data_IF_225142061921
#
_entry.id   IF_225142061921
#
_cell.length_a   1.000
_cell.length_b   1.000
_cell.length_c   1.000
_cell.angle_alpha   90.00
_cell.angle_beta   90.00
_cell.angle_gamma   90.00
#
_symmetry.space_group_name_H-M   'P 1'
#
loop_
_entity.id
_entity.type
_entity.pdbx_description
1 polymer ?
#
# COMPACT_ATOMS: atom_id res chain seq x y z
N UNK A 1 -53.70 2.33 10.85
CA UNK A 1 -53.74 2.76 12.06
C UNK A 1 -53.28 3.19 12.75
N UNK A 2 -53.60 4.42 13.32
CA UNK A 2 -52.92 5.22 13.88
C UNK A 2 -52.39 4.70 15.39
N UNK A 3 -51.52 5.47 16.44
CA UNK A 3 -50.96 5.21 17.34
C UNK A 3 -52.56 4.98 18.44
N UNK A 4 -53.25 6.28 18.14
CA UNK A 4 -54.29 6.55 19.08
C UNK A 4 -55.57 5.43 18.68
N UNK A 5 -55.95 4.84 17.50
CA UNK A 5 -56.71 3.90 17.96
C UNK A 5 -55.77 2.08 17.97
N UNK A 6 -54.46 2.18 17.64
CA UNK A 6 -53.63 1.10 18.51
C UNK A 6 -54.27 0.80 19.77
N UNK A 7 -53.50 2.16 20.15
CA UNK A 7 -53.56 2.11 21.43
C UNK A 7 -55.04 1.90 22.75
N UNK A 8 -56.14 2.39 21.65
CA UNK A 8 -57.59 1.59 22.30
C UNK A 8 -57.59 0.23 22.59
N UNK A 9 -57.06 -0.65 21.28
CA UNK A 9 -57.39 -1.63 21.46
C UNK A 9 -56.69 -2.38 22.21
N UNK A 10 -55.09 -1.99 22.38
CA UNK A 10 -54.63 -3.25 23.50
C UNK A 10 -54.34 -1.99 24.86
N UNK A 11 -55.46 -1.24 25.19
CA UNK A 11 -55.26 -0.96 26.38
C UNK A 11 -54.51 0.40 26.95
N UNK A 12 -53.60 0.96 25.66
CA UNK A 12 -52.60 1.90 25.86
C UNK A 12 -52.31 3.51 25.69
N UNK A 13 -51.78 4.17 26.54
CA UNK A 13 -51.64 5.48 25.81
C UNK A 13 -50.81 5.51 24.54
N UNK A 14 -51.17 6.46 23.70
CA UNK A 14 -50.27 6.62 22.39
C UNK A 14 -48.93 6.81 22.73
N UNK A 15 -48.38 7.58 23.43
CA UNK A 15 -47.28 7.89 23.65
C UNK A 15 -46.23 6.74 24.58
N UNK A 16 -47.26 5.68 25.25
CA UNK A 16 -46.51 4.27 25.31
C UNK A 16 -46.14 3.79 24.68
N UNK A 17 -47.05 3.59 23.16
CA UNK A 17 -46.76 2.94 22.01
C UNK A 17 -45.69 3.80 21.02
N UNK A 18 -45.59 5.15 21.32
CA UNK A 18 -44.60 5.74 20.60
C UNK A 18 -43.40 5.38 21.59
N UNK A 19 -43.40 5.24 21.97
CA UNK A 19 -41.59 4.99 23.21
C UNK A 19 -41.50 3.61 22.72
N UNK A 20 -42.08 2.57 22.58
CA UNK A 20 -41.98 1.17 21.97
C UNK A 20 -41.75 1.26 20.74
N UNK A 21 -42.40 1.84 19.53
CA UNK A 21 -41.87 2.41 18.01
C UNK A 21 -40.11 2.90 18.25
N UNK A 22 -39.73 3.18 19.07
CA UNK A 22 -38.79 4.57 19.14
C UNK A 22 -37.81 3.70 19.85
N UNK A 23 -37.74 2.34 20.11
CA UNK A 23 -37.04 1.86 20.87
C UNK A 23 -36.61 1.89 22.34
N UNK A 24 -37.07 2.81 22.94
CA UNK A 24 -37.09 3.51 24.21
C UNK A 24 -37.59 2.97 25.27
N UNK A 25 -38.35 1.74 25.17
CA UNK A 25 -39.09 0.53 25.72
C UNK A 25 -39.17 -0.69 25.63
N UNK A 26 -38.76 -1.64 25.89
CA UNK A 26 -38.84 -3.01 25.77
C UNK A 26 -40.82 -3.42 26.09
N UNK A 27 -41.20 -3.81 24.91
CA UNK A 27 -42.54 -4.36 25.55
C UNK A 27 -42.70 -5.56 26.14
N UNK A 28 -43.37 -5.92 27.48
CA UNK A 28 -43.84 -7.84 28.09
C UNK A 28 -44.22 -8.20 27.17
N UNK A 29 -43.74 -9.69 27.26
CA UNK A 29 -44.73 -10.47 26.28
C UNK A 29 -46.09 -10.38 25.95
N UNK A 30 -46.98 -9.97 27.11
CA UNK A 30 -48.11 -9.70 27.22
C UNK A 30 -48.46 -8.98 26.22
N UNK A 31 -47.67 -7.63 26.33
CA UNK A 31 -48.22 -6.82 25.25
C UNK A 31 -47.83 -7.03 23.60
N UNK A 32 -46.62 -7.78 23.71
CA UNK A 32 -46.75 -8.32 22.10
C UNK A 32 -47.79 -9.09 21.64
N UNK A 33 -48.29 -9.68 22.87
CA UNK A 33 -49.63 -10.82 22.14
C UNK A 33 -50.45 -9.84 22.33
N UNK A 34 -50.86 -8.51 22.88
CA UNK A 34 -52.02 -8.08 22.37
C UNK A 34 -51.77 -7.12 21.31
N UNK A 35 -50.85 -6.64 21.08
CA UNK A 35 -50.08 -6.06 19.74
C UNK A 35 -50.50 -6.92 18.27
N UNK A 36 -50.05 -8.11 18.43
CA UNK A 36 -50.09 -9.16 17.14
C UNK A 36 -51.81 -9.27 16.86
N UNK A 37 -52.55 -9.56 18.09
CA UNK A 37 -54.23 -9.59 17.97
C UNK A 37 -54.30 -8.47 17.19
N UNK A 38 -54.21 -7.06 18.30
CA UNK A 38 -54.84 -5.88 16.91
C UNK A 38 -54.67 -5.66 15.91
N UNK A 39 -53.22 -6.00 15.40
CA UNK A 39 -52.92 -5.96 14.02
C UNK A 39 -53.15 -7.24 13.62
N UNK A 40 -53.52 -8.46 14.13
CA UNK A 40 -53.92 -9.51 13.20
C UNK A 40 -52.55 -9.99 11.92
N UNK A 41 -51.39 -9.93 13.05
CA UNK A 41 -50.09 -10.60 12.64
C UNK A 41 -49.84 -11.74 14.01
N UNK A 42 -49.22 -12.88 13.83
CA UNK A 42 -48.81 -13.91 14.58
C UNK A 42 -47.50 -13.22 15.49
N UNK A 43 -47.46 -13.42 16.82
CA UNK A 43 -46.81 -12.64 18.14
C UNK A 43 -45.47 -12.92 17.19
N UNK A 44 -44.73 -13.90 16.62
CA UNK A 44 -43.26 -14.10 16.16
C UNK A 44 -43.06 -13.24 15.06
N UNK A 45 -44.08 -12.84 14.20
CA UNK A 45 -43.50 -11.70 12.99
C UNK A 45 -43.37 -10.73 13.30
N UNK A 46 -43.50 -10.02 14.82
CA UNK A 46 -43.57 -8.90 15.34
C UNK A 46 -41.96 -9.09 15.64
N UNK A 47 -41.63 -10.27 16.18
CA UNK A 47 -40.16 -10.61 16.91
C UNK A 47 -39.21 -10.55 15.62
N UNK A 48 -39.80 -10.67 14.05
CA UNK A 48 -38.59 -11.14 13.79
C UNK A 48 -37.39 -10.12 13.45
N UNK A 49 -36.35 -10.31 13.30
CA UNK A 49 -35.44 -9.36 13.44
C UNK A 49 -35.17 -8.57 11.75
N UNK A 50 -35.80 -9.48 10.85
CA UNK A 50 -35.72 -8.78 9.18
C UNK A 50 -36.57 -7.97 8.73
N UNK A 51 -36.99 -7.37 8.48
CA UNK A 51 -38.03 -5.82 8.27
C UNK A 51 -39.02 -7.02 7.02
N UNK A 52 -40.22 -6.68 7.13
CA UNK A 52 -40.82 -7.38 6.47
C UNK A 52 -41.06 -7.11 4.84
N UNK A 53 -40.51 -5.75 4.10
CA UNK A 53 -40.56 -5.17 3.00
C UNK A 53 -39.17 -4.63 2.65
N UNK A 54 -38.58 -4.57 1.29
CA UNK A 54 -37.84 -3.65 0.88
C UNK A 54 -37.92 -2.62 1.34
N UNK A 55 -39.09 -1.29 1.11
CA UNK A 55 -39.71 -0.39 1.88
C UNK A 55 -39.42 -0.04 2.98
N UNK A 56 -39.52 -0.94 4.20
CA UNK A 56 -39.74 -0.71 5.32
C UNK A 56 -37.66 -0.77 6.08
N UNK A 57 -36.90 -1.86 5.00
CA UNK A 57 -35.99 -1.88 5.33
C UNK A 57 -35.27 -0.51 4.85
N UNK A 58 -35.36 0.30 4.24
CA UNK A 58 -35.16 1.76 3.41
C UNK A 58 -35.56 2.63 4.90
N UNK A 59 -37.07 2.64 5.32
CA UNK A 59 -37.86 3.01 5.90
C UNK A 59 -36.70 3.53 7.47
N UNK A 60 -36.38 2.15 7.66
CA UNK A 60 -35.92 2.13 8.95
C UNK A 60 -34.52 2.49 8.87
N UNK A 61 -33.87 1.84 7.81
CA UNK A 61 -31.91 2.66 7.60
C UNK A 61 -31.89 3.92 7.42
N UNK A 62 -32.94 5.10 6.98
CA UNK A 62 -32.82 6.02 7.00
C UNK A 62 -33.83 6.82 8.29
N UNK A 63 -34.25 6.52 9.28
CA UNK A 63 -34.72 6.32 10.56
C UNK A 63 -33.09 6.75 11.35
N UNK A 64 -32.64 5.58 11.20
CA UNK A 64 -30.72 4.97 11.81
C UNK A 64 -30.22 6.01 11.45
N UNK A 65 -29.99 6.61 9.74
CA UNK A 65 -28.94 8.12 9.76
C UNK A 65 -29.23 8.92 10.21
N UNK A 66 -30.59 9.31 10.20
CA UNK A 66 -31.26 10.46 11.17
C UNK A 66 -30.75 10.36 12.56
N UNK A 67 -30.58 9.58 13.04
CA UNK A 67 -30.35 9.78 14.58
C UNK A 67 -28.29 9.37 14.47
N UNK A 68 -27.75 8.84 13.82
CA UNK A 68 -26.52 9.39 13.72
C UNK A 68 -25.72 10.18 13.92
N UNK A 69 -24.83 10.51 15.08
CA UNK A 69 -24.17 11.93 15.03
C UNK A 69 -23.84 12.93 13.61
N UNK A 70 -23.05 12.09 12.48
CA UNK A 70 -22.81 12.79 11.29
C UNK A 70 -23.96 12.93 10.89
N UNK A 71 -25.56 12.90 11.25
CA UNK A 71 -26.82 13.67 10.27
C UNK A 71 -26.62 14.67 10.96
N UNK A 72 -26.22 15.20 12.27
CA UNK A 72 -26.52 16.22 12.67
C UNK A 72 -25.72 17.23 12.80
N UNK A 73 -24.19 16.62 12.54
CA UNK A 73 -22.80 17.63 12.21
C UNK A 73 -23.46 18.10 11.09
N UNK A 74 -24.36 17.62 10.07
CA UNK A 74 -24.48 17.85 8.14
C UNK A 74 -25.39 19.23 8.30
N UNK A 75 -26.32 19.48 9.71
CA UNK A 75 -27.12 19.85 9.37
C UNK A 75 -28.89 20.08 8.92
N UNK A 76 -28.21 18.87 8.36
CA UNK A 76 -29.03 18.27 7.22
C UNK A 76 -31.16 18.23 8.37
N UNK A 77 -32.46 19.24 7.71
CA UNK A 77 -33.49 18.58 8.08
C UNK A 77 -33.95 17.40 8.19
N UNK A 78 -34.45 16.99 9.41
CA UNK A 78 -35.49 15.79 9.66
C UNK A 78 -36.20 14.96 8.47
N UNK A 79 -36.23 14.27 7.98
CA UNK A 79 -37.08 13.63 6.93
C UNK A 79 -37.90 12.91 7.47
N UNK A 80 -39.66 13.14 7.66
CA UNK A 80 -40.41 12.35 8.39
C UNK A 80 -41.20 11.06 7.74
N UNK A 81 -40.57 10.23 8.04
CA UNK A 81 -40.54 8.77 7.14
C UNK A 81 -41.86 8.56 6.78
N UNK A 82 -42.74 7.88 5.61
CA UNK A 82 -44.04 7.91 5.36
C UNK A 82 -44.13 7.53 3.95
N UNK A 83 -45.39 7.24 3.76
CA UNK A 83 -46.14 6.74 2.46
C UNK A 83 -45.67 7.83 1.68
N UNK A 84 -45.55 8.92 1.93
CA UNK A 84 -45.67 10.33 0.79
C UNK A 84 -43.85 10.10 0.52
N UNK A 85 -43.13 9.44 0.81
CA UNK A 85 -41.83 9.40 0.23
C UNK A 85 -41.72 8.49 -1.19
N UNK A 86 -41.13 8.78 -2.66
CA UNK A 86 -41.02 7.56 -3.34
C UNK A 86 -40.41 6.83 -2.91
N UNK A 87 -39.92 5.12 -3.21
CA UNK A 87 -39.37 4.04 -3.01
C UNK A 87 -38.12 4.68 -3.13
N UNK A 88 -38.12 4.64 -4.74
CA UNK A 88 -36.92 5.32 -5.20
C UNK A 88 -35.46 6.55 -4.59
N UNK A 89 -36.79 7.25 -4.10
CA UNK A 89 -35.94 8.61 -3.23
C UNK A 89 -35.36 7.90 -2.06
N UNK A 90 -36.09 7.09 -1.12
CA UNK A 90 -35.61 6.90 -0.31
C UNK A 90 -33.92 5.52 -0.31
N UNK A 91 -34.50 5.15 -1.16
CA UNK A 91 -33.43 4.09 -2.03
C UNK A 91 -32.07 5.15 -2.07
N UNK A 92 -32.06 5.93 -2.27
CA UNK A 92 -30.40 7.01 -2.84
C UNK A 92 -30.35 7.60 -1.83
N UNK A 93 -31.39 8.50 -1.29
CA UNK A 93 -31.06 9.09 0.50
C UNK A 93 -29.82 8.08 1.37
N UNK A 94 -30.57 6.92 1.20
CA UNK A 94 -30.05 5.75 2.08
C UNK A 94 -28.47 5.20 1.53
N UNK A 95 -28.61 5.56 0.34
CA UNK A 95 -27.05 4.88 -0.44
C UNK A 95 -25.98 5.96 -0.67
N UNK A 96 -26.60 7.36 -0.40
CA UNK A 96 -25.70 8.32 -0.13
C UNK A 96 -25.35 8.70 0.77
N UNK A 97 -26.53 8.22 2.01
CA UNK A 97 -26.15 8.23 3.27
C UNK A 97 -24.85 7.75 3.99
N UNK A 98 -25.14 6.43 3.18
CA UNK A 98 -24.42 4.90 3.52
C UNK A 98 -23.12 5.37 2.89
N UNK A 99 -22.75 6.17 0.93
CA UNK A 99 -21.47 6.50 1.24
C UNK A 99 -20.84 7.57 2.12
N UNK A 100 -22.02 8.94 1.88
CA UNK A 100 -20.77 9.59 2.66
C UNK A 100 -20.17 9.07 4.18
N UNK A 101 -21.33 8.46 5.19
CA UNK A 101 -20.72 7.58 6.23
C UNK A 101 -19.04 6.99 6.42
N UNK A 102 -19.28 5.88 5.17
CA UNK A 102 -18.29 5.28 4.63
C UNK A 102 -16.90 6.13 4.44
N UNK A 103 -17.04 7.56 3.98
CA UNK A 103 -15.91 8.20 3.40
C UNK A 103 -15.67 9.17 4.69
N UNK A 104 -16.80 8.98 5.52
CA UNK A 104 -16.13 9.80 7.03
C UNK A 104 -15.56 8.57 7.90
N UNK A 105 -15.53 7.23 7.99
CA UNK A 105 -15.39 6.52 8.64
C UNK A 105 -14.19 5.53 8.11
N UNK A 106 -13.49 6.02 6.89
CA UNK A 106 -12.69 5.32 6.18
C UNK A 106 -11.32 6.62 6.70
N UNK A 107 -10.16 5.93 7.87
CA UNK A 107 -8.73 6.95 7.52
C UNK A 107 -8.61 7.65 6.42
N UNK A 108 -9.05 8.84 5.91
CA UNK A 108 -7.87 9.46 4.91
C UNK A 108 -6.86 10.30 5.53
N UNK A 109 -5.62 9.54 5.04
CA UNK A 109 -4.48 10.47 5.52
C UNK A 109 -4.42 11.62 4.18
N UNK A 110 -4.15 12.55 5.16
CA UNK A 110 -3.99 14.17 4.85
C UNK A 110 -2.61 13.50 3.73
N UNK A 111 -2.19 14.42 2.71
CA UNK A 111 -0.67 13.52 1.77
C UNK A 111 -0.04 14.45 2.82
N UNK A 112 0.23 15.17 4.18
CA UNK A 112 1.26 16.07 4.76
C UNK A 112 1.34 14.64 6.24
N UNK A 113 0.46 13.88 6.47
CA UNK A 113 0.53 12.47 7.31
C UNK A 113 0.86 12.07 6.84
N UNK A 114 0.64 11.55 5.73
CA UNK A 114 1.44 10.56 4.48
C UNK A 114 3.00 10.62 4.39
N UNK A 115 3.28 12.15 4.56
CA UNK A 115 4.85 12.11 4.56
C UNK A 115 4.85 11.99 5.74
N UNK A 116 4.68 12.58 6.76
CA UNK A 116 5.60 12.08 8.19
C UNK A 116 5.72 10.63 8.31
N UNK A 117 4.41 9.90 8.26
CA UNK A 117 4.58 8.44 8.81
C UNK A 117 5.04 7.83 7.73
N UNK A 118 6.00 8.25 6.24
CA UNK A 118 7.15 7.38 5.52
C UNK A 118 7.90 8.03 6.00
N UNK A 119 8.37 9.32 6.80
CA UNK A 119 9.75 10.01 7.26
C UNK A 119 9.81 8.84 8.49
N UNK A 120 9.01 8.49 9.29
CA UNK A 120 8.89 8.25 10.94
C UNK A 120 9.34 6.93 10.47
N UNK A 121 9.12 5.94 9.30
CA UNK A 121 9.33 4.43 9.36
C UNK A 121 10.44 4.46 8.67
N UNK A 122 10.96 5.29 7.76
CA UNK A 122 11.93 5.16 7.26
C UNK A 122 13.69 5.54 8.28
N UNK A 123 13.06 6.14 9.23
CA UNK A 123 14.09 6.41 10.54
C UNK A 123 13.60 5.11 11.23
N UNK A 124 12.61 4.46 12.22
CA UNK A 124 12.57 3.33 12.27
C UNK A 124 13.38 1.72 11.09
N UNK A 125 13.36 1.74 9.75
CA UNK A 125 13.94 1.31 9.44
C UNK A 125 15.94 1.19 9.37
N UNK A 126 16.03 2.90 9.23
CA UNK A 126 17.24 3.30 9.59
C UNK A 126 18.12 2.62 10.84
N UNK A 127 16.82 2.70 12.21
CA UNK A 127 17.54 2.11 13.79
C UNK A 127 18.42 0.94 13.44
N UNK A 128 17.78 0.20 12.77
CA UNK A 128 17.24 -1.70 12.52
C UNK A 128 18.53 -2.15 11.46
N UNK A 129 19.00 -0.95 10.92
CA UNK A 129 19.76 -1.15 10.00
C UNK A 129 18.88 -1.79 8.37
N UNK A 130 17.74 -1.69 8.58
CA UNK A 130 16.65 -2.57 7.87
C UNK A 130 16.77 -4.01 7.54
N UNK A 131 17.06 -4.37 8.72
CA UNK A 131 17.13 -5.78 8.94
C UNK A 131 15.70 -5.86 9.84
N UNK A 132 15.04 -7.32 9.78
CA UNK A 132 13.83 -7.82 10.41
C UNK A 132 14.39 -9.10 10.68
N UNK A 133 14.68 -9.43 12.27
CA UNK A 133 15.06 -10.90 12.06
C UNK A 133 13.89 -11.75 12.52
N UNK A 134 12.63 -11.00 12.75
CA UNK A 134 11.29 -11.58 12.85
C UNK A 134 10.99 -12.88 11.80
N UNK A 135 11.01 -11.46 10.74
CA UNK A 135 10.34 -11.65 9.36
C UNK A 135 11.07 -12.97 8.44
N UNK A 136 12.74 -12.96 8.99
CA UNK A 136 13.38 -13.43 8.49
C UNK A 136 13.32 -14.91 8.55
N UNK A 137 13.25 -15.18 10.41
CA UNK A 137 12.71 -16.68 11.10
C UNK A 137 11.38 -17.34 10.60
N UNK A 138 10.82 -16.67 10.05
CA UNK A 138 9.42 -16.43 9.62
C UNK A 138 9.28 -17.28 8.32
N UNK A 139 9.95 -16.22 7.18
CA UNK A 139 10.25 -16.64 6.02
C UNK A 139 11.62 -17.63 5.80
N UNK A 140 12.33 -18.48 6.78
CA UNK A 140 12.77 -19.72 6.91
C UNK A 140 12.36 -20.63 7.41
N UNK A 141 11.21 -20.49 8.59
CA UNK A 141 10.44 -21.52 8.48
C UNK A 141 9.22 -22.35 7.30
N UNK A 142 8.83 -21.28 6.37
CA UNK A 142 8.18 -21.80 5.67
C UNK A 142 8.92 -22.12 4.53
N UNK A 143 10.10 -22.19 4.00
CA UNK A 143 11.09 -22.51 2.88
C UNK A 143 11.64 -23.73 3.56
N UNK A 144 11.77 -24.12 4.84
CA UNK A 144 12.27 -24.97 5.39
C UNK A 144 11.24 -26.44 5.40
N UNK A 145 9.84 -25.82 6.01
CA UNK A 145 8.50 -26.82 6.18
C UNK A 145 8.14 -27.44 4.12
N UNK A 146 8.65 -26.74 3.51
CA UNK A 146 8.25 -27.02 2.14
C UNK A 146 9.94 -27.50 1.31
N UNK A 147 10.94 -27.96 1.92
CA UNK A 147 11.98 -28.34 1.54
C UNK A 147 12.96 -27.77 0.63
N UNK A 148 12.92 -26.22 0.65
CA UNK A 148 13.96 -25.96 0.08
C UNK A 148 15.03 -25.78 -0.10
N UNK A 149 15.86 -26.16 -1.12
CA UNK A 149 17.36 -26.12 -0.98
C UNK A 149 18.08 -25.16 -1.91
N UNK A 150 17.52 -23.98 -2.18
CA UNK A 150 18.27 -22.79 -2.83
C UNK A 150 17.89 -22.48 -4.19
N UNK A 151 18.42 -21.33 -5.06
CA UNK A 151 18.75 -20.92 -6.59
C UNK A 151 17.25 -20.15 -6.43
N UNK A 152 16.86 -20.13 -7.54
CA UNK A 152 15.07 -19.59 -7.69
C UNK A 152 14.36 -20.28 -7.51
N UNK A 153 13.26 -19.93 -6.58
CA UNK A 153 11.90 -20.01 -6.21
C UNK A 153 11.34 -20.52 -7.55
N UNK A 154 10.89 -21.76 -7.12
CA UNK A 154 9.96 -22.69 -8.65
C UNK A 154 8.55 -22.51 -8.42
N UNK A 155 7.89 -22.38 -9.04
CA UNK A 155 6.53 -21.94 -9.05
C UNK A 155 5.70 -22.69 -8.30
N UNK A 156 6.31 -24.23 -7.99
CA UNK A 156 5.85 -25.79 -7.24
C UNK A 156 6.20 -25.44 -6.10
N UNK A 157 7.31 -24.80 -5.49
CA UNK A 157 7.59 -24.64 -4.23
C UNK A 157 6.87 -23.35 -3.82
N UNK A 158 6.74 -22.32 -4.33
CA UNK A 158 5.67 -21.32 -4.03
C UNK A 158 4.01 -21.64 -4.10
N UNK A 159 3.88 -22.53 -4.40
CA UNK A 159 2.37 -23.42 -4.36
C UNK A 159 2.56 -23.82 -2.88
N UNK A 160 3.39 -25.20 -2.65
CA UNK A 160 3.33 -25.65 -1.40
C UNK A 160 3.62 -24.92 -0.92
N UNK A 161 4.22 -23.61 -0.32
CA UNK A 161 4.66 -22.41 0.71
C UNK A 161 2.30 -22.20 0.98
N UNK A 162 2.17 -21.50 0.11
CA UNK A 162 0.94 -21.28 0.14
C UNK A 162 -0.01 -22.36 0.83
N UNK A 163 0.07 -23.53 -0.02
CA UNK A 163 -0.84 -24.99 0.36
C UNK A 163 -0.09 -25.18 1.97
N UNK A 164 1.40 -24.91 2.68
CA UNK A 164 1.51 -25.22 3.99
C UNK A 164 0.57 -24.28 4.73
N UNK A 165 0.11 -22.95 4.35
CA UNK A 165 -0.43 -21.95 4.97
C UNK A 165 -1.93 -22.28 4.85
N UNK A 166 -2.12 -23.15 4.74
CA UNK A 166 -3.18 -23.60 4.44
C UNK A 166 -4.45 -23.14 3.29
N UNK A 167 -3.89 -21.67 2.21
CA UNK A 167 -4.20 -21.35 1.40
C UNK A 167 -4.43 -22.06 -0.23
N UNK A 168 -5.16 -22.18 -0.88
CA UNK A 168 -5.63 -22.11 -1.98
C UNK A 168 -5.40 -21.15 -3.77
N UNK A 169 -4.50 -21.16 -4.43
CA UNK A 169 -4.78 -19.71 -5.37
C UNK A 169 -5.67 -20.13 -6.90
N UNK A 170 -6.00 -19.35 -6.79
CA UNK A 170 -6.85 -19.37 -8.06
C UNK A 170 -6.63 -17.83 -8.91
N UNK A 171 -6.86 -18.24 -10.42
CA UNK A 171 -7.09 -16.77 -11.08
C UNK A 171 -8.55 -15.92 -11.63
N UNK A 172 -8.40 -14.49 -11.48
CA UNK A 172 -9.77 -14.36 -12.16
C UNK A 172 -9.57 -13.41 -13.15
N UNK A 173 -10.36 -12.80 -14.15
CA UNK A 173 -9.84 -11.62 -14.55
C UNK A 173 -10.74 -10.65 -14.34
N UNK A 174 -11.81 -10.87 -13.55
CA UNK A 174 -12.99 -9.80 -13.07
C UNK A 174 -12.82 -9.57 -11.83
N UNK A 175 -11.07 -9.41 -11.49
CA UNK A 175 -10.99 -8.77 -10.29
C UNK A 175 -11.17 -7.34 -10.48
N UNK A 176 -11.31 -6.91 -9.13
CA UNK A 176 -11.96 -5.71 -8.79
C UNK A 176 -10.65 -4.68 -9.02
N UNK A 177 -10.90 -3.59 -9.98
CA UNK A 177 -9.45 -2.12 -10.89
C UNK A 177 -8.86 -1.90 -9.72
N UNK A 178 -8.67 -1.93 -8.19
CA UNK A 178 -8.48 -1.25 -6.93
C UNK A 178 -7.97 -2.23 -6.51
N UNK A 179 -8.30 -3.37 -6.70
CA UNK A 179 -7.26 -4.50 -6.17
C UNK A 179 -6.12 -5.36 -6.87
N UNK A 180 -5.19 -5.61 -6.17
CA UNK A 180 -4.05 -6.72 -6.52
C UNK A 180 -4.21 -7.72 -6.32
N UNK A 181 -5.15 -8.22 -5.42
CA UNK A 181 -5.53 -9.54 -5.04
C UNK A 181 -6.41 -9.68 -4.18
N UNK A 182 -7.83 -10.47 -4.34
CA UNK A 182 -8.87 -11.00 -3.32
C UNK A 182 -8.37 -12.01 -2.38
N UNK A 183 -8.03 -12.32 -1.02
CA UNK A 183 -8.93 -13.26 0.08
C UNK A 183 -9.82 -13.51 0.07
N UNK A 184 -10.04 -14.82 -0.14
CA UNK A 184 -11.62 -15.45 0.70
C UNK A 184 -11.33 -16.02 1.32
N UNK A 185 -11.60 -15.64 3.03
CA UNK A 185 -10.69 -16.20 4.34
C UNK A 185 -11.80 -17.33 4.16
N UNK A 186 -12.95 -17.24 3.90
CA UNK A 186 -13.97 -18.66 4.28
C UNK A 186 -13.73 -19.71 3.67
N UNK A 187 -13.16 -19.62 2.43
CA UNK A 187 -12.42 -20.50 1.65
C UNK A 187 -11.04 -20.93 1.50
N UNK A 188 -10.37 -20.03 2.19
CA UNK A 188 -9.42 -20.19 2.31
C UNK A 188 -8.65 -20.14 1.35
N UNK A 189 -8.89 -19.40 -0.26
CA UNK A 189 -8.73 -18.76 -1.32
C UNK A 189 -8.23 -17.68 -2.26
N UNK A 190 -6.74 -17.20 -2.33
CA UNK A 190 -6.34 -16.20 -2.78
C UNK A 190 -6.33 -15.97 -4.24
N UNK A 191 -7.45 -15.14 -4.59
CA UNK A 191 -7.60 -14.96 -5.99
C UNK A 191 -6.52 -13.92 -6.65
N UNK A 192 -5.86 -13.89 -7.68
CA UNK A 192 -5.04 -13.38 -8.55
C UNK A 192 -5.47 -12.82 -9.94
N UNK A 193 -5.22 -11.46 -10.28
CA UNK A 193 -5.43 -11.34 -11.43
C UNK A 193 -4.44 -12.14 -12.48
N UNK A 194 -4.97 -12.72 -13.64
CA UNK A 194 -4.68 -12.93 -15.06
C UNK A 194 -3.30 -11.89 -15.56
N UNK A 195 -2.27 -11.26 -15.60
CA UNK A 195 -1.92 -9.96 -15.62
C UNK A 195 -1.05 -10.68 -17.17
N UNK A 196 -0.94 -9.71 -18.24
CA UNK A 196 0.14 -9.61 -19.20
C UNK A 196 1.79 -9.86 -18.29
N UNK A 197 2.71 -10.77 -18.81
CA UNK A 197 3.94 -10.98 -18.13
C UNK A 197 4.76 -9.24 -18.62
N UNK A 198 5.30 -8.65 -17.47
CA UNK A 198 5.52 -7.41 -17.51
C UNK A 198 5.59 -6.18 -16.18
N UNK A 199 4.49 -6.51 -15.47
CA UNK A 199 3.90 -5.10 -14.51
C UNK A 199 4.36 -5.62 -13.31
N UNK A 200 4.45 -6.39 -12.85
CA UNK A 200 4.14 -6.86 -11.70
C UNK A 200 4.38 -8.72 -11.55
N UNK A 201 5.23 -9.52 -10.90
CA UNK A 201 5.19 -10.39 -11.09
C UNK A 201 4.24 -11.22 -9.95
N UNK A 202 3.45 -11.78 -10.47
CA UNK A 202 2.20 -12.47 -9.57
C UNK A 202 3.17 -13.14 -8.46
N UNK A 203 3.88 -13.51 -8.57
CA UNK A 203 4.37 -14.42 -7.61
C UNK A 203 4.75 -13.43 -6.51
N UNK A 204 5.17 -12.13 -6.41
CA UNK A 204 5.43 -10.91 -5.22
C UNK A 204 4.46 -10.76 -4.82
N UNK A 205 3.17 -10.71 -5.66
CA UNK A 205 1.64 -10.09 -5.25
C UNK A 205 1.35 -10.90 -4.27
N UNK A 206 1.37 -12.53 -4.25
CA UNK A 206 0.81 -13.60 -4.10
C UNK A 206 1.57 -13.63 -2.44
N UNK A 207 3.02 -13.68 -2.45
CA UNK A 207 4.17 -13.55 -1.55
C UNK A 207 3.43 -12.35 -0.65
N UNK A 208 3.36 -11.34 -0.93
CA UNK A 208 3.02 -10.32 -0.16
C UNK A 208 1.45 -10.58 0.22
N UNK A 209 0.22 -10.99 -0.52
CA UNK A 209 -0.85 -11.22 0.68
C UNK A 209 -0.45 -12.36 1.31
N UNK A 210 0.28 -13.34 1.11
CA UNK A 210 0.55 -14.20 2.00
C UNK A 210 1.58 -13.61 3.33
N UNK A 211 2.17 -12.77 3.32
CA UNK A 211 2.85 -12.27 4.55
C UNK A 211 1.77 -11.45 5.57
N UNK A 212 0.97 -10.91 4.91
CA UNK A 212 0.11 -10.34 5.55
C UNK A 212 -0.84 -11.60 7.00
N UNK A 213 -1.05 -12.75 6.46
CA UNK A 213 -1.60 -13.51 7.26
C UNK A 213 -0.25 -14.37 7.89
N UNK A 214 1.16 -14.70 7.75
CA UNK A 214 1.84 -15.53 8.41
C UNK A 214 2.29 -14.13 9.37
N UNK A 215 2.63 -12.91 9.44
CA UNK A 215 3.04 -11.80 10.25
C UNK A 215 1.77 -11.72 11.19
N UNK A 216 0.74 -12.34 10.71
CA UNK A 216 -0.29 -12.09 11.92
C UNK A 216 -0.92 -10.52 11.84
N UNK A 217 -0.81 -9.83 10.63
CA UNK A 217 -1.91 -8.24 10.29
C UNK A 217 -2.77 -8.46 10.81
N UNK A 218 -3.63 -7.68 11.76
CA UNK A 218 -4.93 -7.10 11.59
C UNK A 218 -5.16 -6.37 10.79
N UNK A 219 -6.35 -5.66 11.01
CA UNK A 219 -6.94 -4.30 9.58
C UNK A 219 -6.13 -3.46 10.16
N UNK A 220 -5.10 -2.41 9.43
CA UNK A 220 -4.91 -1.57 9.66
C UNK A 220 -5.90 -0.26 10.55
N UNK A 221 -5.57 0.01 11.33
CA UNK A 221 -5.52 1.40 12.23
C UNK A 221 -5.38 2.86 11.95
N UNK A 222 -4.26 2.97 11.30
CA UNK A 222 -4.37 4.16 10.28
C UNK A 222 -3.10 4.17 9.41
N UNK A 223 -2.79 5.33 8.36
CA UNK A 223 -2.20 4.99 7.26
C UNK A 223 -0.46 4.61 8.06
N UNK A 224 -0.10 5.40 8.91
CA UNK A 224 1.53 4.46 9.73
C UNK A 224 1.06 3.41 9.51
N UNK A 225 0.33 2.41 10.19
CA UNK A 225 0.16 1.22 10.67
C UNK A 225 0.17 0.46 9.13
N UNK A 226 -0.69 0.58 7.75
CA UNK A 226 -0.59 0.36 7.00
C UNK A 226 0.48 0.48 6.05
N UNK A 227 1.48 1.29 6.42
CA UNK A 227 2.58 1.49 5.30
C UNK A 227 3.93 0.62 6.12
N UNK A 228 3.67 0.79 7.61
CA UNK A 228 4.72 -0.49 8.25
C UNK A 228 4.07 -1.81 7.74
N UNK A 229 2.83 -2.34 7.65
CA UNK A 229 2.57 -3.49 7.65
C UNK A 229 2.93 -4.00 5.85
N UNK A 230 2.53 -2.96 5.19
CA UNK A 230 3.03 -2.67 3.97
C UNK A 230 4.61 -3.53 3.26
N UNK A 231 5.56 -2.78 3.99
CA UNK A 231 6.95 -2.92 4.60
C UNK A 231 7.49 -4.39 5.02
N UNK A 232 6.88 -4.43 5.91
CA UNK A 232 6.68 -6.16 6.26
C UNK A 232 6.06 -7.09 5.22
N UNK A 233 5.07 -7.06 4.66
CA UNK A 233 4.82 -7.76 3.73
C UNK A 233 5.87 -7.91 2.36
N UNK A 234 6.46 -6.67 2.12
CA UNK A 234 7.40 -6.66 1.20
C UNK A 234 8.64 -7.17 1.45
N UNK A 235 9.18 -7.30 2.46
CA UNK A 235 10.08 -7.89 3.15
C UNK A 235 9.55 -9.38 3.29
N UNK A 236 8.47 -9.72 3.86
CA UNK A 236 8.59 -11.41 3.69
C UNK A 236 8.77 -11.36 2.33
N UNK A 237 8.16 -11.25 1.06
CA UNK A 237 8.39 -11.38 0.01
C UNK A 237 9.74 -11.38 -0.45
N UNK A 238 10.22 -10.57 -0.08
CA UNK A 238 11.57 -10.59 -0.50
C UNK A 238 12.68 -11.55 0.17
N UNK A 239 12.17 -11.76 1.24
CA UNK A 239 12.52 -12.82 2.32
C UNK A 239 12.68 -14.77 2.09
N UNK A 240 11.06 -15.21 1.16
CA UNK A 240 11.40 -16.09 0.58
C UNK A 240 11.68 -15.97 -0.55
N UNK A 241 11.69 -14.73 -1.21
CA UNK A 241 11.99 -15.02 -3.17
C UNK A 241 14.06 -15.22 -3.20
N UNK A 242 14.71 -14.43 -2.01
CA UNK A 242 15.51 -14.28 -1.63
C UNK A 242 16.55 -14.67 -0.29
N UNK A 243 16.17 -15.94 0.04
CA UNK A 243 16.21 -16.43 1.56
C UNK A 243 17.75 -16.18 2.26
N UNK A 244 17.63 -15.58 3.25
CA UNK A 244 19.06 -15.10 4.04
C UNK A 244 19.96 -16.13 3.87
N UNK A 245 19.99 -16.86 4.58
CA UNK A 245 21.30 -18.03 4.41
C UNK A 245 21.76 -18.36 3.30
N UNK A 246 21.08 -18.37 2.05
CA UNK A 246 21.84 -18.63 0.91
C UNK A 246 22.38 -17.47 0.01
N UNK A 247 21.20 -16.28 -0.03
CA UNK A 247 22.09 -14.69 0.12
C UNK A 247 22.90 -13.96 0.46
N UNK A 248 22.98 -14.37 1.83
CA UNK A 248 24.19 -13.47 2.70
C UNK A 248 25.72 -14.49 2.26
N UNK A 249 25.39 -15.66 2.97
CA UNK A 249 26.54 -16.78 1.75
C UNK A 249 27.06 -16.35 0.66
N UNK A 250 26.58 -16.41 -0.43
CA UNK A 250 26.53 -15.97 -2.05
C UNK A 250 27.35 -14.57 -1.48
N UNK A 251 26.93 -13.47 -0.87
CA UNK A 251 27.51 -11.91 -0.79
C UNK A 251 28.81 -12.10 -0.25
N UNK A 252 28.61 -12.93 0.96
CA UNK A 252 29.80 -12.82 1.45
C UNK A 252 31.29 -13.50 0.86
N UNK A 253 30.39 -14.53 -0.21
CA UNK A 253 31.88 -15.04 -1.64
C UNK A 253 32.25 -13.97 -2.35
N UNK A 254 31.28 -13.02 -2.82
CA UNK A 254 31.59 -12.11 -3.90
C UNK A 254 32.40 -10.96 -3.18
N UNK A 255 31.59 -10.69 -2.07
CA UNK A 255 32.61 -9.73 -1.26
C UNK A 255 34.08 -10.50 -0.99
N UNK A 256 34.44 -11.21 -0.64
CA UNK A 256 35.92 -11.84 -0.21
C UNK A 256 36.95 -11.90 -1.64
N UNK A 257 35.81 -12.11 -2.85
CA UNK A 257 36.17 -11.42 -4.34
C UNK A 257 36.23 -10.64 -4.77
N UNK A 258 35.98 -10.23 -3.98
CA UNK A 258 35.58 -8.26 -4.54
C UNK A 258 34.90 -8.06 -5.72
N UNK A 259 33.58 -8.98 -5.71
CA UNK A 259 33.23 -8.94 -7.27
C UNK A 259 31.66 -8.98 -6.33
N UNK A 260 30.85 -7.97 -5.48
CA UNK A 260 29.88 -7.45 -5.10
C UNK A 260 29.07 -6.78 -6.24
N UNK A 261 27.65 -7.66 -6.50
CA UNK A 261 26.85 -6.83 -7.83
C UNK A 261 25.73 -7.56 -7.25
N UNK A 262 24.54 -6.24 -7.39
CA UNK A 262 23.27 -6.34 -7.69
C UNK A 262 22.77 -7.29 -8.55
N UNK A 263 23.34 -7.38 -9.62
CA UNK A 263 22.66 -8.19 -11.19
C UNK A 263 22.86 -9.76 -10.60
N UNK A 264 24.40 -10.45 -10.48
CA UNK A 264 24.24 -11.14 -9.78
C UNK A 264 23.17 -11.81 -8.55
N UNK A 265 22.94 -11.45 -7.81
CA UNK A 265 22.04 -11.63 -6.70
C UNK A 265 20.49 -11.76 -7.50
N UNK A 266 20.33 -10.90 -8.09
CA UNK A 266 18.73 -11.02 -9.44
C UNK A 266 18.81 -12.24 -10.25
N UNK A 267 20.05 -12.12 -10.48
CA UNK A 267 20.09 -13.53 -11.67
C UNK A 267 20.00 -14.72 -10.79
N UNK A 268 20.75 -14.80 -9.97
CA UNK A 268 20.69 -16.49 -9.16
C UNK A 268 19.58 -16.88 -8.47
N UNK A 269 18.98 -15.60 -8.14
CA UNK A 269 17.13 -16.01 -7.28
C UNK A 269 16.32 -15.50 -8.58
N UNK A 270 16.79 -14.95 -9.86
CA UNK A 270 15.11 -14.94 -10.70
C UNK A 270 14.50 -13.79 -10.32
N UNK A 271 14.71 -13.03 -9.83
CA UNK A 271 14.05 -11.44 -9.43
C UNK A 271 14.28 -10.44 -9.96
N UNK A 272 13.65 -9.31 -9.91
CA UNK A 272 13.46 -8.05 -10.37
C UNK A 272 15.41 -7.52 -9.51
N UNK A 273 15.59 -6.48 -10.59
CA UNK A 273 16.81 -5.38 -10.32
C UNK A 273 16.32 -4.65 -9.17
N UNK A 274 15.17 -4.21 -8.98
CA UNK A 274 14.44 -3.28 -8.05
C UNK A 274 14.21 -4.43 -6.91
N UNK A 275 13.87 -5.82 -6.59
CA UNK A 275 14.38 -6.42 -5.67
C UNK A 275 15.49 -6.99 -5.20
N UNK A 276 16.42 -7.41 -5.65
CA UNK A 276 17.51 -7.58 -5.56
C UNK A 276 18.21 -6.35 -4.77
N UNK A 277 18.13 -4.98 -5.11
CA UNK A 277 18.91 -3.90 -4.59
C UNK A 277 17.86 -3.68 -3.24
N UNK A 278 16.68 -4.14 -2.76
CA UNK A 278 15.84 -3.92 -1.50
C UNK A 278 16.40 -4.72 -1.33
N UNK A 279 16.39 -6.09 -1.73
CA UNK A 279 17.20 -7.13 -0.81
C UNK A 279 18.71 -7.27 -0.31
N UNK A 280 19.48 -6.33 -0.94
CA UNK A 280 20.89 -6.50 -0.47
C UNK A 280 21.04 -5.25 0.64
N UNK A 281 19.69 -4.54 0.52
CA UNK A 281 20.09 -2.96 1.63
C UNK A 281 19.60 -3.96 3.24
N UNK A 282 19.16 -5.21 2.76
CA UNK A 282 18.19 -5.91 4.44
C UNK A 282 19.33 -6.62 4.73
N UNK A 283 20.48 -6.99 4.03
CA UNK A 283 21.56 -7.87 3.99
C UNK A 283 22.82 -7.28 4.70
N UNK A 284 23.08 -6.04 3.87
CA UNK A 284 24.26 -5.39 3.61
C UNK A 284 24.91 -4.92 4.79
N UNK A 285 24.02 -4.21 6.05
CA UNK A 285 24.56 -4.22 7.44
C UNK A 285 24.66 -5.04 7.97
N UNK A 286 24.07 -5.99 7.94
CA UNK A 286 23.91 -7.07 9.09
C UNK A 286 24.85 -7.95 8.65
N UNK A 287 24.82 -8.03 7.73
CA UNK A 287 25.95 -9.49 7.07
C UNK A 287 27.30 -9.06 6.37
N UNK A 288 27.27 -8.19 6.32
CA UNK A 288 28.61 -7.45 5.27
C UNK A 288 29.36 -6.63 6.32
N UNK A 289 28.37 -5.36 7.18
CA UNK A 289 28.83 -4.44 7.25
C UNK A 289 29.20 -3.45 6.98
N UNK A 290 28.22 -3.61 5.97
CA UNK A 290 28.05 -2.05 5.03
C UNK A 290 26.87 -1.47 4.81
N UNK A 291 27.46 -0.34 4.95
CA UNK A 291 26.29 0.39 5.08
C UNK A 291 25.78 1.06 3.82
N UNK A 292 24.85 1.34 3.39
CA UNK A 292 23.82 1.82 2.12
C UNK A 292 22.83 2.93 1.74
N UNK A 293 22.57 3.22 0.78
CA UNK A 293 21.61 4.08 0.36
C UNK A 293 20.95 3.21 -0.67
N UNK A 294 19.71 3.38 -1.16
CA UNK A 294 18.96 2.95 -1.88
C UNK A 294 18.12 3.87 -2.85
N UNK A 295 17.81 4.30 -3.66
CA UNK A 295 17.01 5.34 -4.44
C UNK A 295 16.45 4.52 -5.53
N UNK A 296 15.61 5.01 -5.86
CA UNK A 296 14.56 4.56 -6.83
C UNK A 296 13.83 6.16 -7.25
N UNK A 297 14.11 6.22 -8.97
CA UNK A 297 13.56 7.79 -9.21
C UNK A 297 13.22 7.58 -10.77
N UNK A 298 12.36 8.67 -11.25
CA UNK A 298 12.28 8.88 -12.42
C UNK A 298 13.74 9.70 -13.22
N UNK A 299 13.08 9.87 -14.71
CA UNK A 299 14.28 10.79 -15.76
C UNK A 299 14.17 12.05 -15.06
N UNK A 300 13.29 12.89 -14.56
CA UNK A 300 13.45 14.11 -13.97
C UNK A 300 14.09 14.09 -12.38
N UNK A 301 14.36 12.73 -12.17
CA UNK A 301 15.06 13.12 -10.75
C UNK A 301 13.75 13.06 -9.49
N UNK A 302 12.71 12.70 -9.65
CA UNK A 302 11.75 12.81 -8.79
C UNK A 302 12.15 11.50 -7.97
N UNK A 303 12.40 11.28 -6.49
CA UNK A 303 12.26 10.29 -5.58
C UNK A 303 11.07 9.62 -5.51
N UNK A 304 10.99 8.33 -5.88
CA UNK A 304 9.65 7.99 -5.59
C UNK A 304 9.68 6.64 -4.35
N UNK A 305 11.01 6.39 -4.13
CA UNK A 305 11.84 5.51 -2.95
C UNK A 305 12.90 5.74 -2.40
N UNK A 306 13.17 5.90 -1.10
CA UNK A 306 14.28 5.79 -0.69
C UNK A 306 14.59 5.63 0.86
N UNK A 307 15.95 4.90 0.65
CA UNK A 307 16.21 4.28 2.12
C UNK A 307 17.95 4.76 2.46
N UNK A 308 18.51 5.27 3.31
CA UNK A 308 19.59 5.21 3.00
C UNK A 308 20.31 4.94 4.84
N UNK A 309 21.62 4.68 4.85
CA UNK A 309 22.06 4.46 6.42
C UNK A 309 23.63 4.98 6.43
N UNK A 310 24.27 5.39 5.31
CA UNK A 310 25.34 5.48 4.92
C UNK A 310 26.16 7.18 5.02
N UNK A 311 24.62 7.52 5.36
CA UNK A 311 25.40 9.45 5.93
C UNK A 311 24.89 10.20 4.46
N UNK A 312 24.22 9.63 3.65
CA UNK A 312 24.18 10.59 2.80
C UNK A 312 22.86 11.14 2.58
N UNK A 313 22.94 12.90 2.45
CA UNK A 313 22.53 14.03 2.76
C UNK A 313 20.84 13.79 1.55
N UNK A 314 19.86 13.31 1.46
CA UNK A 314 19.21 13.63 0.62
C UNK A 314 17.87 14.52 0.63
N UNK A 315 17.49 15.72 -0.16
CA UNK A 315 16.53 15.83 -0.39
C UNK A 315 15.29 16.14 0.23
N UNK A 316 15.18 16.41 1.29
CA UNK A 316 13.98 16.31 1.95
C UNK A 316 13.13 17.79 2.14
N UNK A 317 11.58 17.65 2.65
CA UNK A 317 10.99 19.21 2.64
C UNK A 317 11.02 19.43 3.89
N UNK A 318 10.33 19.86 4.37
CA UNK A 318 10.33 20.69 5.83
C UNK A 318 9.36 20.00 6.86
N UNK A 319 9.26 18.45 6.45
CA UNK A 319 8.53 17.23 7.34
C UNK A 319 9.57 16.59 7.37
N UNK A 320 10.69 16.26 6.67
CA UNK A 320 11.34 15.61 6.43
C UNK A 320 11.42 14.47 5.21
N UNK A 321 10.37 14.57 4.43
CA UNK A 321 10.02 13.52 3.36
C UNK A 321 11.07 14.29 2.38
N UNK A 322 11.58 12.73 2.00
CA UNK A 322 12.34 12.80 0.61
C UNK A 322 10.92 12.21 -0.44
N UNK A 323 10.56 11.53 -0.56
CA UNK A 323 9.57 10.87 -1.83
C UNK A 323 9.04 12.66 -2.44
N UNK A 324 8.88 12.05 -3.53
CA UNK A 324 8.81 13.98 -4.22
C UNK A 324 9.54 15.09 -4.18
N UNK A 325 10.71 14.55 -3.68
CA UNK A 325 12.20 15.69 -4.54
C UNK A 325 13.10 15.25 -5.29
N UNK A 326 13.39 16.61 -5.90
CA UNK A 326 14.01 16.19 -6.66
C UNK A 326 15.71 15.92 -6.13
N UNK A 327 15.79 14.75 -6.67
CA UNK A 327 17.27 14.36 -6.64
C UNK A 327 18.43 15.36 -7.51
N UNK A 328 19.56 15.20 -7.05
CA UNK A 328 20.82 16.31 -7.80
C UNK A 328 20.73 15.17 -9.35
N UNK A 329 20.86 16.41 -10.21
CA UNK A 329 21.58 15.86 -11.86
C UNK A 329 22.70 15.26 -11.62
N UNK A 330 23.28 15.97 -11.21
CA UNK A 330 25.16 15.05 -11.24
C UNK A 330 25.35 13.62 -10.50
N UNK A 331 24.00 13.18 -9.87
CA UNK A 331 24.13 11.89 -9.16
C UNK A 331 23.98 10.53 -9.91
N UNK A 332 24.11 9.72 -10.01
CA UNK A 332 24.22 8.06 -11.02
C UNK A 332 22.79 7.70 -10.95
N UNK A 333 21.83 7.86 -10.19
CA UNK A 333 20.14 7.45 -10.77
C UNK A 333 19.82 8.53 -12.12
N UNK A 334 20.49 10.03 -11.89
CA UNK A 334 20.03 10.84 -12.94
C UNK A 334 20.73 10.62 -13.93
N UNK A 335 22.29 10.03 -13.93
CA UNK A 335 23.37 10.17 -15.06
C UNK A 335 22.75 9.27 -15.79
N UNK A 336 22.31 7.64 -15.37
CA UNK A 336 22.19 6.70 -16.16
C UNK A 336 21.35 6.52 -17.34
N UNK A 337 20.48 7.72 -17.40
CA UNK A 337 19.12 8.33 -18.25
C UNK A 337 19.78 8.88 -19.76
N UNK A 338 21.24 9.15 -19.42
CA UNK A 338 21.99 9.89 -20.39
C UNK A 338 23.24 9.32 -20.67
N UNK A 339 23.15 7.84 -20.34
CA UNK A 339 24.35 6.97 -20.13
C UNK A 339 24.06 6.23 -22.11
N UNK A 340 25.07 5.96 -22.81
CA UNK A 340 25.41 5.73 -24.21
C UNK A 340 24.60 4.13 -24.21
N UNK A 341 24.77 3.23 -22.79
CA UNK A 341 24.29 1.93 -23.01
C UNK A 341 23.62 1.78 -21.73
N UNK A 342 21.71 2.15 -22.12
CA UNK A 342 21.22 1.92 -21.13
C UNK A 342 20.59 0.62 -20.51
N UNK A 343 21.37 -0.46 -21.26
CA UNK A 343 21.02 -2.33 -20.38
C UNK A 343 21.93 -2.56 -19.33
N UNK A 344 23.09 -1.77 -19.45
CA UNK A 344 24.23 -1.73 -18.56
C UNK A 344 24.14 -1.23 -17.45
N UNK A 345 24.50 -1.70 -16.20
CA UNK A 345 24.55 -0.62 -15.43
C UNK A 345 25.65 0.19 -15.26
N UNK A 346 25.14 1.56 -14.49
CA UNK A 346 26.18 2.66 -14.96
C UNK A 346 26.88 2.78 -13.15
N UNK A 347 28.05 2.91 -13.38
CA UNK A 347 28.87 2.74 -12.01
C UNK A 347 29.80 4.25 -12.01
N UNK A 348 29.43 4.80 -10.87
CA UNK A 348 29.77 6.06 -10.96
C UNK A 348 30.12 6.62 -8.88
N UNK A 349 31.31 7.16 -9.20
CA UNK A 349 31.32 7.95 -8.07
C UNK A 349 31.26 9.50 -8.08
N UNK A 350 30.43 10.31 -6.60
CA UNK A 350 29.90 10.94 -6.49
C UNK A 350 30.79 11.72 -5.17
N UNK A 351 31.42 13.16 -5.51
CA UNK A 351 31.43 14.05 -4.11
C UNK A 351 30.70 14.83 -3.81
N UNK A 352 29.62 14.61 -2.88
CA UNK A 352 29.16 15.54 -1.63
C UNK A 352 29.60 16.63 -0.60
N UNK A 353 28.95 16.97 0.02
CA UNK A 353 29.56 17.92 1.04
C UNK A 353 29.57 16.64 2.20
N UNK A 354 28.63 15.74 2.45
CA UNK A 354 28.92 14.85 3.51
C UNK A 354 29.60 13.68 3.05
N UNK A 355 30.21 13.28 1.43
CA UNK A 355 31.40 12.59 1.78
C UNK A 355 31.41 12.16 -0.09
N UNK A 356 32.18 11.22 -0.31
CA UNK A 356 32.28 10.26 -1.31
C UNK A 356 31.98 9.39 -1.72
N UNK A 357 30.63 8.93 -2.79
CA UNK A 357 29.96 8.11 -2.48
C UNK A 357 30.37 7.02 -3.66
N UNK A 358 30.19 6.16 -3.96
CA UNK A 358 30.58 4.84 -5.39
C UNK A 358 28.86 4.58 -5.52
N UNK A 359 28.08 4.73 -6.50
CA UNK A 359 27.00 4.28 -6.69
C UNK A 359 26.96 3.17 -7.94
N UNK A 360 25.91 2.77 -8.03
CA UNK A 360 25.50 1.93 -9.01
C UNK A 360 23.96 2.00 -9.42
N UNK A 361 23.80 2.43 -11.11
CA UNK A 361 22.38 2.61 -11.11
C UNK A 361 22.52 1.74 -12.56
N UNK A 362 20.75 1.47 -12.45
CA UNK A 362 20.26 0.55 -13.44
C UNK A 362 18.66 1.12 -13.80
N UNK A 363 18.21 1.14 -14.89
CA UNK A 363 17.04 1.13 -15.58
C UNK A 363 16.18 0.29 -15.58
N UNK A 364 15.23 0.30 -14.99
CA UNK A 364 14.22 -0.84 -14.85
C UNK A 364 12.90 -0.36 -16.30
N UNK A 365 13.29 -1.01 -17.06
CA UNK A 365 12.39 -0.89 -18.45
C UNK A 365 10.64 -0.89 -18.15
N UNK A 366 10.31 -1.33 -16.77
CA UNK A 366 9.31 -2.19 -16.36
C UNK A 366 7.89 -0.82 -16.92
N UNK A 367 7.40 0.41 -17.78
CA UNK A 367 6.78 0.81 -17.56
C UNK A 367 7.16 2.70 -18.58
N UNK A 368 6.43 2.73 -19.67
CA UNK A 368 6.57 3.98 -20.47
C UNK A 368 7.26 4.84 -19.79
N UNK A 369 7.79 5.10 -18.94
CA UNK A 369 9.05 5.84 -18.50
C UNK A 369 9.73 5.00 -17.45
N UNK A 370 10.41 4.67 -17.77
CA UNK A 370 11.74 3.76 -16.68
C UNK A 370 12.15 4.65 -15.69
N UNK A 371 12.29 4.06 -14.27
CA UNK A 371 13.02 4.03 -13.28
C UNK A 371 14.69 3.48 -13.18
N UNK A 372 15.40 4.68 -12.85
CA UNK A 372 16.45 4.43 -11.97
C UNK A 372 15.97 3.84 -10.67
N UNK A 373 17.18 2.48 -10.73
CA UNK A 373 17.05 1.94 -9.61
C UNK A 373 18.77 2.26 -9.26
N UNK A 374 19.06 2.88 -8.18
CA UNK A 374 20.56 3.24 -7.40
C UNK A 374 20.58 2.98 -6.00
N UNK A 375 21.80 2.01 -6.52
CA UNK A 375 22.12 1.42 -4.86
C UNK A 375 23.65 2.37 -4.32
N UNK A 376 23.95 2.78 -3.47
CA UNK A 376 24.89 3.51 -3.35
C UNK A 376 25.75 2.94 -1.74
N UNK A 377 26.95 3.32 -1.63
CA UNK A 377 28.14 3.53 -0.74
C UNK A 377 29.21 4.41 -0.46
N UNK A 378 29.99 4.31 0.72
CA UNK A 378 30.65 5.20 0.94
C UNK A 378 31.77 4.99 0.37
N UNK A 379 32.86 5.81 0.24
CA UNK A 379 33.89 5.54 -1.00
C UNK A 379 34.59 4.34 -0.47
N UNK A 380 34.75 4.00 0.99
CA UNK A 380 35.80 3.15 1.62
C UNK A 380 35.02 1.85 1.17
N UNK A 381 33.80 1.80 0.94
CA UNK A 381 33.10 0.38 0.67
C UNK A 381 33.56 0.12 -0.77
N UNK A 382 33.82 0.77 -1.59
CA UNK A 382 33.63 0.44 -3.30
C UNK A 382 34.31 -0.78 -3.38
N UNK A 383 35.48 -0.67 -2.39
CA UNK A 383 36.42 -1.81 -2.63
C UNK A 383 36.25 -3.14 -3.20
N UNK A 384 35.09 -3.56 -2.55
CA UNK A 384 34.30 -4.52 -2.37
C UNK A 384 33.39 -5.07 -3.83
N UNK A 385 33.15 -3.83 -4.70
CA UNK A 385 31.97 -4.47 -5.93
C UNK A 385 33.20 -4.30 -7.25
N UNK A 386 31.98 -4.82 -7.77
CA UNK A 386 32.53 -4.75 -9.82
C UNK A 386 32.07 -3.48 -9.88
N UNK A 387 32.97 -3.02 -11.11
CA UNK A 387 32.45 -1.57 -11.45
C UNK A 387 33.08 -0.30 -10.37
N UNK A 388 34.21 -0.98 -9.22
CA UNK A 388 34.92 0.35 -8.59
C UNK A 388 36.02 1.00 -9.29
N UNK A 389 36.76 0.79 -10.64
CA UNK A 389 37.42 0.94 -11.54
C UNK A 389 36.78 1.97 -12.27
N UNK A 390 35.72 2.39 -12.56
CA UNK A 390 34.48 3.81 -12.95
C UNK A 390 35.44 4.63 -12.74
N UNK A 391 35.98 5.21 -14.36
CA UNK A 391 36.39 6.30 -13.83
C UNK A 391 35.77 7.97 -14.30
N UNK A 392 34.01 7.19 -13.97
CA UNK A 392 33.04 8.23 -14.09
C UNK A 392 32.43 8.64 -12.68
N UNK A 393 33.05 10.01 -12.67
CA UNK A 393 32.95 10.99 -11.30
C UNK A 393 32.55 12.10 -11.64
N UNK A 394 31.84 12.71 -10.53
CA UNK A 394 31.06 13.90 -10.70
C UNK A 394 30.79 14.57 -9.37
N UNK A 395 30.66 15.90 -9.09
CA UNK A 395 30.36 17.12 -8.64
C UNK A 395 28.96 17.31 -7.91
N UNK A 396 28.55 17.01 -6.69
CA UNK A 396 27.49 17.15 -6.13
C UNK A 396 27.26 18.31 -5.14
N UNK A 397 26.70 19.90 -5.06
CA UNK A 397 26.06 19.99 -4.44
C UNK A 397 24.86 20.12 -3.05
N UNK A 398 24.51 19.11 -3.72
CA UNK A 398 23.17 18.36 -2.77
C UNK A 398 23.06 18.31 -0.80
N UNK A 399 22.31 18.70 -0.40
CA UNK A 399 20.90 19.31 -0.50
C UNK A 399 21.10 20.98 -0.97
N UNK A 400 21.64 21.70 -1.06
CA UNK A 400 21.70 22.82 -2.09
C UNK A 400 20.32 23.43 -2.61
N UNK A 401 19.86 23.81 -2.32
CA UNK A 401 18.54 24.42 -2.65
C UNK A 401 18.38 24.85 -4.23
N UNK A 402 19.14 26.01 -4.66
CA UNK A 402 19.78 26.86 -5.62
C UNK A 402 20.21 26.30 -6.42
N UNK A 403 21.26 25.29 -6.05
CA UNK A 403 22.64 23.96 -7.47
C UNK A 403 21.46 23.54 -8.35
N UNK A 404 20.49 23.35 -8.55
CA UNK A 404 19.30 22.87 -9.33
C UNK A 404 18.64 23.60 -10.13
N UNK A 405 18.43 25.15 -9.70
CA UNK A 405 17.69 26.08 -10.04
C UNK A 405 17.90 26.37 -10.98
N UNK A 406 19.19 26.85 -11.05
CA UNK A 406 20.19 28.05 -11.80
C UNK A 406 21.19 27.23 -12.61
N UNK A 407 21.20 27.50 -13.94
CA UNK A 407 21.91 27.04 -15.15
C UNK A 407 23.46 27.63 -14.43
N UNK A 408 24.37 26.77 -14.85
CA UNK A 408 26.09 27.27 -14.86
C UNK A 408 26.05 28.84 -15.31
N UNK A 409 26.83 29.43 -14.51
CA UNK A 409 27.00 30.77 -15.23
C UNK A 409 27.13 30.92 -16.90
N UNK A 410 28.63 29.99 -17.00
CA UNK A 410 28.58 30.30 -18.49
C UNK A 410 28.02 29.57 -19.21
N UNK A 411 26.73 28.67 -19.00
CA UNK A 411 25.30 28.30 -19.69
C UNK A 411 24.42 29.79 -19.75
N UNK A 412 24.42 30.02 -18.64
CA UNK A 412 23.64 30.92 -18.44
C UNK A 412 23.79 32.77 -19.52
N UNK A 413 25.17 33.01 -19.31
CA UNK A 413 26.00 33.61 -20.03
C UNK A 413 25.45 33.60 -21.67
N UNK A 414 25.52 32.53 -22.24
CA UNK A 414 24.81 31.99 -23.59
C UNK A 414 23.56 31.76 -24.01
N UNK A 415 22.79 31.87 -22.61
CA UNK A 415 21.47 31.65 -23.27
C UNK A 415 20.49 32.16 -23.00
N UNK A 416 21.00 33.23 -21.41
CA UNK A 416 19.98 33.72 -20.81
C UNK A 416 19.57 34.87 -21.87
N UNK A 417 17.91 34.95 -21.99
CA UNK A 417 17.30 35.94 -23.22
C UNK A 417 16.99 35.20 -24.91
N UNK A 418 18.30 33.95 -24.94
CA UNK A 418 17.88 33.60 -26.44
C UNK A 418 17.38 32.23 -26.14
N UNK A 419 16.66 31.51 -25.34
CA UNK A 419 15.87 30.63 -25.27
C UNK A 419 14.43 30.76 -24.79
N UNK A 420 13.87 29.87 -25.34
CA UNK A 420 12.14 30.54 -24.92
C UNK A 420 11.70 28.73 -24.53
N UNK A 421 12.06 28.15 -23.72
CA UNK A 421 11.31 26.81 -23.09
C UNK A 421 9.66 26.93 -23.29
N UNK A 422 8.96 25.79 -23.90
CA UNK A 422 8.05 25.78 -23.67
C UNK A 422 7.32 24.72 -22.82
N UNK A 423 6.76 24.78 -21.82
CA UNK A 423 6.69 23.58 -20.52
C UNK A 423 6.00 22.44 -20.46
N UNK A 424 6.57 22.03 -20.89
CA UNK A 424 5.62 19.88 -20.54
C UNK A 424 4.69 20.01 -19.30
N UNK A 425 3.22 20.45 -19.59
CA UNK A 425 2.27 19.55 -18.14
C UNK A 425 2.96 18.29 -17.51
N UNK A 426 3.05 19.11 -16.32
CA UNK A 426 3.84 17.65 -15.29
C UNK A 426 2.51 17.17 -14.64
N UNK A 427 2.29 15.79 -15.17
CA UNK A 427 1.25 15.38 -13.78
C UNK A 427 1.86 15.28 -12.60
N UNK A 428 0.96 15.94 -11.57
CA UNK A 428 1.58 15.81 -10.57
C UNK A 428 2.53 15.21 -9.39
N UNK A 429 3.92 16.20 -9.15
CA UNK A 429 4.93 15.50 -8.43
C UNK A 429 3.99 15.20 -6.46
N UNK A 430 2.73 15.13 -6.56
CA UNK A 430 1.78 14.57 -5.86
C UNK A 430 1.30 12.66 -6.32
N UNK A 431 1.03 12.58 -7.05
CA UNK A 431 0.69 11.50 -7.38
C UNK A 431 1.45 10.69 -7.17
N UNK A 432 3.21 10.29 -6.55
CA UNK A 432 3.64 9.58 -6.33
C UNK A 432 3.22 8.90 -4.90
N UNK A 433 2.73 9.55 -4.38
CA UNK A 433 1.86 9.59 -3.19
C UNK A 433 0.47 9.11 -3.15
N UNK A 434 -0.28 8.03 -2.22
CA UNK A 434 -1.48 7.57 -2.22
C UNK A 434 -2.48 9.06 -1.76
N UNK A 435 -2.94 9.47 -3.14
CA UNK A 435 -3.82 10.69 -2.45
C UNK A 435 -5.58 10.04 -2.65
N UNK A 436 -5.97 10.06 -1.43
CA UNK A 436 -7.26 9.03 -1.47
C UNK A 436 -7.40 8.51 -0.08
N UNK A 437 -8.80 7.74 -0.27
CA UNK A 437 -9.34 7.55 1.52
C UNK A 437 -8.39 5.87 1.45
N UNK A 438 -7.71 5.98 2.47
CA UNK A 438 -7.41 4.75 2.57
C UNK A 438 -8.14 3.25 3.28
N UNK A 439 -7.73 2.38 3.11
CA UNK A 439 -6.46 1.69 2.07
C UNK A 439 -6.80 2.08 0.48
N UNK A 440 -7.66 2.65 0.04
CA UNK A 440 -7.77 2.86 -1.62
C UNK A 440 -8.78 1.65 -2.52
N UNK A 441 -8.87 0.61 -1.43
CA UNK A 441 -10.14 -0.38 -1.72
C UNK A 441 -11.43 -0.16 -1.82
N UNK A 442 -12.43 -0.55 -2.65
CA UNK A 442 -13.55 -0.50 -3.36
C UNK A 442 -14.11 -1.91 -2.38
N UNK A 443 -14.46 -1.67 -1.11
CA UNK A 443 -14.90 -3.04 -0.37
C UNK A 443 -16.33 -3.86 -1.41
N UNK A 444 -17.36 -2.74 -1.52
CA UNK A 444 -18.30 -2.98 -2.23
C UNK A 444 -17.77 -4.14 -3.32
N UNK A 445 -16.93 -3.37 -4.33
CA UNK A 445 -16.55 -4.55 -5.83
C UNK A 445 -15.86 -5.56 -5.15
N UNK A 446 -15.28 -5.79 -4.43
CA UNK A 446 -14.99 -7.33 -3.62
C UNK A 446 -16.02 -7.72 -3.00
N UNK A 447 -16.98 -7.42 -2.22
CA UNK A 447 -17.87 -8.14 -1.66
C UNK A 447 -18.28 -8.97 -2.77
N UNK A 448 -19.45 -8.18 -3.87
CA UNK A 448 -19.66 -8.43 -5.14
C UNK A 448 -18.71 -9.56 -6.00
N UNK A 449 -17.17 -9.44 -6.09
CA UNK A 449 -16.44 -10.49 -6.68
C UNK A 449 -16.89 -12.08 -5.76
N UNK A 450 -16.44 -11.69 -4.34
CA UNK A 450 -16.63 -12.62 -3.68
C UNK A 450 -17.90 -13.57 -3.49
N UNK A 451 -19.08 -12.72 -3.76
CA UNK A 451 -20.45 -13.11 -3.97
C UNK A 451 -20.44 -14.34 -4.71
N UNK A 452 -19.89 -14.16 -5.89
CA UNK A 452 -20.11 -14.28 -7.22
C UNK A 452 -19.30 -15.46 -7.42
N UNK A 453 -18.32 -15.59 -6.79
CA UNK A 453 -17.00 -16.54 -6.81
C UNK A 453 -17.45 -17.96 -5.60
N UNK A 454 -18.81 -17.72 -4.65
CA UNK A 454 -18.81 -18.28 -3.37
C UNK A 454 -19.81 -19.71 -3.59
N UNK A 455 -20.52 -19.67 -5.30
CA UNK A 455 -20.71 -21.18 -5.97
C UNK A 455 -20.21 -22.16 -6.32
N UNK A 456 -18.42 -22.14 -5.37
CA UNK A 456 -17.60 -23.07 -6.03
C UNK A 456 -17.00 -24.09 -5.70
#
# INVERSE_FOLDING_TARGET
>A
MTLAELGSRVGRAPSALSLLENGRREPKLSLIDSLAKALSVAPDELLRPQPPSRRAQLEIALEEAQRDPLFRDLGLPYVKVGARVPGDVLEHVVALYGELRRQRTRPTATPEEARIANAELRDAMRARGNYCPEIERQAAEALDAVGYRGGALSQSTLMAIVAHHGFAVSYADDLPRSVRSVTDLRHRRIYLKQEPVGVHSPRTILLQTLGHFVLDHAPPRDFADFLRQRVEANYFAAAILVPERFAARFLTEAMQARELSVEDLRDVFSVSYEMAAHRFTNLATHHLGLTCHFVKNDEAGVIYKAYENDGLMLPADDSGAIEGQRMCRQWCGRQVFFAADRFSPCYQYTDTPSGTYWCVSHIDPGRERGFAITLGFTYEHSRWFRGRDTALRRVSRCPDADCCRRPPSALAGRWEGMAWPSARAHSHILSALPTGSFPGVDETEVYEFLERHDQG
#
